data_IF_868003044271
#
_entry.id   IF_868003044271
#
_cell.length_a   1.000
_cell.length_b   1.000
_cell.length_c   1.000
_cell.angle_alpha   90.00
_cell.angle_beta   90.00
_cell.angle_gamma   90.00
#
_symmetry.space_group_name_H-M   'P 1'
#
loop_
_entity.id
_entity.type
_entity.pdbx_description
1 polymer ?
#
# COMPACT_ATOMS: atom_id res chain seq x y z
N UNK A 1 30.17 9.75 -1.66
CA UNK A 1 29.06 10.18 -2.83
C UNK A 1 27.52 10.05 -2.27
N UNK A 2 26.45 10.75 -2.39
CA UNK A 2 25.34 10.68 -2.19
C UNK A 2 24.80 10.03 -2.72
N UNK A 3 23.73 8.49 -2.55
CA UNK A 3 23.20 7.98 -3.16
C UNK A 3 21.70 8.20 -3.08
N UNK A 4 20.91 8.15 -3.99
CA UNK A 4 19.90 9.04 -3.89
C UNK A 4 18.76 8.06 -3.46
N UNK A 5 19.12 7.16 -2.78
CA UNK A 5 18.00 6.28 -1.37
C UNK A 5 18.24 6.74 -0.72
N UNK A 6 19.30 8.01 -0.06
CA UNK A 6 19.02 8.69 1.05
C UNK A 6 18.45 9.76 0.38
N UNK A 7 17.75 10.01 -0.31
CA UNK A 7 16.37 10.49 -0.57
C UNK A 7 15.15 10.41 -0.16
N UNK A 8 15.26 8.74 -0.41
CA UNK A 8 13.60 8.23 0.40
C UNK A 8 13.72 7.87 1.19
N UNK A 9 12.50 8.19 2.70
CA UNK A 9 12.49 7.79 3.54
C UNK A 9 11.54 6.83 4.02
N UNK A 10 12.44 5.70 4.78
CA UNK A 10 11.66 4.56 5.04
C UNK A 10 10.87 5.13 6.52
N UNK A 11 9.89 4.64 6.80
CA UNK A 11 9.68 4.78 8.52
C UNK A 11 8.89 3.18 8.60
N UNK A 12 9.08 2.85 10.21
CA UNK A 12 8.98 1.93 10.73
C UNK A 12 6.80 2.06 11.31
N UNK A 13 6.44 1.21 10.60
CA UNK A 13 5.13 1.29 11.11
C UNK A 13 4.20 0.42 11.62
N UNK A 14 5.34 -1.19 11.82
CA UNK A 14 5.04 -2.09 12.49
C UNK A 14 5.86 -2.99 12.57
N UNK A 15 5.41 -4.03 13.46
CA UNK A 15 6.05 -5.63 13.53
C UNK A 15 5.46 -6.23 12.86
N UNK A 16 6.02 -7.43 12.43
CA UNK A 16 5.59 -8.32 11.37
C UNK A 16 4.39 -9.02 11.93
N UNK A 17 4.36 -9.73 13.06
CA UNK A 17 3.48 -10.25 13.94
C UNK A 17 1.97 -9.26 14.40
N UNK A 18 2.36 -7.97 14.03
CA UNK A 18 1.16 -6.85 13.94
C UNK A 18 -0.02 -7.43 12.58
N UNK A 19 0.63 -7.80 11.93
CA UNK A 19 -0.37 -8.16 10.37
C UNK A 19 0.09 -9.42 10.25
N UNK A 20 -0.89 -10.68 10.26
CA UNK A 20 -0.30 -11.47 9.87
C UNK A 20 -1.16 -12.05 8.68
N UNK A 21 -0.46 -13.41 7.61
CA UNK A 21 -1.00 -13.50 6.30
C UNK A 21 -2.91 -13.34 5.89
N UNK A 22 -2.58 -12.64 5.65
CA UNK A 22 -4.04 -13.18 5.25
C UNK A 22 -4.96 -11.20 5.59
N UNK A 23 -4.20 -10.20 6.32
CA UNK A 23 -4.96 -9.28 7.20
C UNK A 23 -3.69 -8.05 6.35
N UNK A 24 -4.54 -6.92 7.08
CA UNK A 24 -4.27 -5.51 6.80
C UNK A 24 -3.82 -4.59 8.14
N UNK A 25 -3.43 -3.13 7.57
CA UNK A 25 -3.41 -2.59 8.23
C UNK A 25 -3.30 -1.35 7.61
N UNK A 26 -3.73 0.19 7.80
CA UNK A 26 -3.71 1.00 7.16
C UNK A 26 -2.95 2.36 8.71
N UNK A 27 -2.32 2.85 7.36
CA UNK A 27 -1.82 3.87 8.52
C UNK A 27 -1.74 5.43 7.81
N UNK A 28 -1.75 6.44 8.97
CA UNK A 28 -1.77 8.10 8.11
C UNK A 28 -0.51 8.34 8.06
N UNK A 29 0.01 9.09 6.86
CA UNK A 29 0.76 9.93 7.00
C UNK A 29 0.21 11.21 6.48
N UNK A 30 1.12 12.53 6.77
CA UNK A 30 0.76 13.59 6.31
C UNK A 30 0.07 14.23 5.07
N UNK A 31 0.82 13.55 4.16
CA UNK A 31 0.34 13.46 2.08
C UNK A 31 -0.76 12.45 2.41
N UNK A 32 -0.54 11.63 2.73
CA UNK A 32 -1.97 9.97 2.44
C UNK A 32 -1.90 9.40 3.50
N UNK A 33 -2.77 8.60 3.24
CA UNK A 33 -3.03 7.21 4.21
C UNK A 33 -2.80 6.11 3.34
N UNK A 34 -1.79 5.13 3.63
CA UNK A 34 -1.67 3.80 3.14
C UNK A 34 -1.95 2.83 3.73
N UNK A 35 -2.14 1.60 3.20
CA UNK A 35 -2.70 0.43 3.37
C UNK A 35 -1.16 -0.57 3.54
N UNK A 36 -0.88 -1.42 4.05
CA UNK A 36 -0.05 -2.77 4.24
C UNK A 36 -0.97 -3.62 4.64
N UNK A 37 -0.42 -4.49 3.08
CA UNK A 37 -1.21 -6.31 3.03
C UNK A 37 0.13 -7.42 3.37
N UNK A 38 -0.69 -7.95 3.75
CA UNK A 38 0.19 -9.27 4.25
C UNK A 38 -0.28 -10.45 3.50
N UNK A 39 0.33 -10.45 2.33
CA UNK A 39 0.22 -12.05 1.32
C UNK A 39 0.92 -12.75 1.31
N UNK A 40 0.75 -14.06 2.14
CA UNK A 40 1.68 -15.17 2.03
C UNK A 40 2.88 -15.02 2.99
N UNK A 41 3.00 -13.99 3.77
CA UNK A 41 4.33 -13.69 4.44
C UNK A 41 4.78 -12.29 3.55
N UNK A 42 4.38 -12.09 2.46
CA UNK A 42 5.25 -10.49 1.78
C UNK A 42 4.50 -9.50 2.16
N UNK A 43 4.99 -8.33 2.31
CA UNK A 43 4.18 -6.84 2.79
C UNK A 43 4.57 -6.34 1.20
N UNK A 44 3.08 -5.52 0.85
CA UNK A 44 2.59 -4.71 0.12
C UNK A 44 1.99 -3.58 0.58
N UNK A 45 2.40 -2.59 0.28
CA UNK A 45 1.62 -1.20 0.66
C UNK A 45 1.06 0.04 -0.79
N UNK A 46 -0.04 -0.01 -0.64
CA UNK A 46 -0.46 1.36 -1.70
C UNK A 46 -1.24 2.10 -1.12
N UNK A 47 -1.52 3.42 -1.88
CA UNK A 47 -1.93 4.18 -1.12
C UNK A 47 -3.98 4.14 -0.95
N UNK A 48 -4.32 4.49 0.24
CA UNK A 48 -5.75 4.40 0.46
C UNK A 48 -6.68 5.38 -0.17
N UNK A 49 -6.49 4.49 -1.43
CA UNK A 49 -6.98 5.64 -2.59
C UNK A 49 -7.39 5.16 -3.72
N UNK A 50 -8.78 5.21 -4.36
CA UNK A 50 -9.17 4.62 -5.30
C UNK A 50 -9.56 6.18 -6.28
N UNK A 51 -8.66 5.82 -7.47
CA UNK A 51 -7.94 6.73 -8.28
C UNK A 51 -9.25 6.70 -8.81
N UNK A 52 -10.45 5.99 -8.93
CA UNK A 52 -11.73 6.74 -9.96
C UNK A 52 -12.52 7.58 -9.35
N UNK A 53 -12.27 7.40 -7.94
CA UNK A 53 -13.58 8.41 -6.98
C UNK A 53 -12.82 9.40 -5.78
N UNK A 54 -11.35 8.86 -5.51
CA UNK A 54 -10.27 9.12 -4.47
C UNK A 54 -11.06 8.73 -2.91
N UNK A 55 -11.80 7.92 -2.74
CA UNK A 55 -12.53 7.58 -1.61
C UNK A 55 -11.72 5.83 -0.91
N UNK A 56 -11.56 5.59 0.27
CA UNK A 56 -10.60 4.84 0.78
C UNK A 56 -10.73 3.40 -0.24
N UNK A 57 -9.87 2.54 0.02
CA UNK A 57 -9.90 1.32 -0.30
C UNK A 57 -9.81 0.20 0.73
N UNK A 58 -9.48 0.60 2.02
CA UNK A 58 -9.27 -0.44 3.12
C UNK A 58 -10.42 -1.59 3.49
N UNK A 59 -11.51 -1.30 3.63
CA UNK A 59 -12.38 -2.21 2.92
C UNK A 59 -13.01 -3.17 1.93
N UNK A 60 -12.33 -2.26 1.07
CA UNK A 60 -12.20 -3.26 -0.46
C UNK A 60 -11.45 -4.93 -0.33
N UNK A 61 -12.68 -6.04 -0.93
CA UNK A 61 -12.21 -7.04 -0.79
C UNK A 61 -10.41 -7.34 -1.29
N UNK A 62 -9.85 -8.22 -1.09
CA UNK A 62 -9.01 -8.70 -1.94
C UNK A 62 -8.88 -10.01 -2.29
N UNK A 63 -8.41 -10.04 -3.58
CA UNK A 63 -8.54 -11.56 -4.06
C UNK A 63 -7.19 -11.42 -4.77
N UNK A 64 -6.30 -12.77 -4.16
CA UNK A 64 -4.62 -12.66 -4.48
C UNK A 64 -4.41 -11.48 -4.39
N UNK A 65 -3.83 -10.79 -5.44
CA UNK A 65 -3.10 -9.13 -5.30
C UNK A 65 -3.77 -7.81 -5.91
N UNK A 66 -5.17 -8.57 -6.12
CA UNK A 66 -6.42 -7.03 -6.11
C UNK A 66 -7.01 -6.93 -5.26
N UNK A 67 -6.81 -5.49 -5.27
CA UNK A 67 -8.08 -5.13 -3.96
C UNK A 67 -8.99 -4.46 -4.83
N UNK A 68 -10.64 -4.76 -4.44
CA UNK A 68 -11.46 -3.96 -5.06
C UNK A 68 -12.08 -2.90 -4.27
N UNK A 69 -12.21 -1.92 -5.06
CA UNK A 69 -12.96 -0.60 -4.61
C UNK A 69 -14.18 -0.81 -4.29
N UNK A 70 -14.73 -1.03 -2.97
CA UNK A 70 -16.54 -1.38 -2.30
C UNK A 70 -17.27 -0.17 -2.90
N UNK A 71 -17.13 0.76 -3.56
CA UNK A 71 -18.03 1.23 -4.31
C UNK A 71 -18.14 1.13 -5.55
N UNK A 72 -17.75 1.02 -6.29
CA UNK A 72 -17.92 0.98 -7.95
C UNK A 72 -17.05 -0.67 -8.30
N UNK A 73 -16.33 -1.47 -7.98
CA UNK A 73 -15.53 -2.37 -8.37
C UNK A 73 -14.64 -2.10 -9.40
N UNK A 74 -13.72 -1.18 -8.78
CA UNK A 74 -12.38 -0.93 -9.24
C UNK A 74 -11.16 -1.74 -9.11
N UNK A 75 -10.28 -2.26 -9.65
CA UNK A 75 -9.64 -3.34 -9.15
C UNK A 75 -7.76 -2.72 -9.44
N UNK A 76 -7.15 -2.62 -8.44
CA UNK A 76 -6.04 -2.54 -8.52
C UNK A 76 -4.99 -3.37 -8.13
N UNK A 77 -3.47 -3.80 -8.47
CA UNK A 77 -2.54 -4.68 -8.52
C UNK A 77 -1.93 -3.96 -6.55
N UNK A 78 -2.01 -4.70 -5.64
CA UNK A 78 -1.51 -4.26 -4.50
C UNK A 78 0.35 -4.19 -4.70
N UNK A 79 0.65 -4.60 -5.78
CA UNK A 79 1.88 -4.54 -5.85
C UNK A 79 3.03 -3.84 -6.57
N UNK A 80 1.93 -3.10 -7.49
CA UNK A 80 2.37 -2.19 -8.27
C UNK A 80 1.53 -0.75 -8.41
N UNK A 81 0.35 -0.74 -7.78
CA UNK A 81 -1.09 -0.07 -8.03
C UNK A 81 -1.79 0.29 -9.48
N UNK A 82 -1.05 -0.96 -10.25
CA UNK A 82 -1.97 -0.46 -11.88
C UNK A 82 -3.42 -1.22 -11.42
N UNK A 83 -3.83 -0.14 -12.39
CA UNK A 83 -5.48 -0.13 -12.17
C UNK A 83 -5.60 -1.39 -13.49
N UNK A 84 -6.66 -2.21 -12.96
CA UNK A 84 -6.88 -4.13 -13.57
C UNK A 84 -7.97 -3.37 -14.49
N UNK A 85 -8.88 -2.66 -13.87
CA UNK A 85 -9.99 -3.05 -14.73
C UNK A 85 -11.47 -1.46 -14.47
N UNK A 86 -11.70 -1.47 -14.88
CA UNK A 86 -12.83 -0.17 -15.50
C UNK A 86 -13.60 -0.16 -13.88
N UNK A 87 -14.08 0.98 -13.28
CA UNK A 87 -14.19 2.22 -13.86
C UNK A 87 -12.64 3.12 -13.62
N UNK A 88 -11.47 2.67 -12.93
CA UNK A 88 -10.50 2.94 -12.71
C UNK A 88 -9.43 2.94 -14.18
N UNK A 89 -8.90 4.17 -14.35
CA UNK A 89 -8.17 4.13 -15.59
C UNK A 89 -6.55 4.50 -15.39
N UNK A 90 -6.36 5.37 -14.03
CA UNK A 90 -4.82 5.79 -13.56
C UNK A 90 -4.78 4.56 -12.57
N UNK A 91 -3.19 4.60 -12.38
CA UNK A 91 -2.74 3.54 -11.23
C UNK A 91 -3.23 4.71 -9.93
N UNK A 92 -3.10 3.73 -9.01
CA UNK A 92 -2.51 4.36 -7.21
C UNK A 92 -1.66 4.17 -6.92
N UNK A 93 -0.78 5.25 -6.34
CA UNK A 93 0.75 4.67 -5.81
C UNK A 93 0.73 3.88 -4.98
N UNK A 94 2.01 3.20 -5.16
CA UNK A 94 2.76 2.06 -4.22
C UNK A 94 4.07 2.29 -4.00
N UNK A 95 4.15 1.78 -2.62
CA UNK A 95 5.23 2.33 -1.82
C UNK A 95 6.28 1.01 -1.72
N UNK A 96 7.53 1.16 -1.90
CA UNK A 96 8.37 -0.15 -1.04
C UNK A 96 8.07 0.01 0.36
N UNK A 97 8.05 -1.63 0.78
CA UNK A 97 8.00 -2.04 1.99
C UNK A 97 9.48 -2.82 2.04
N UNK A 98 9.70 -2.71 3.32
CA UNK A 98 11.01 -3.57 3.99
C UNK A 98 10.57 -3.95 4.86
N UNK A 99 11.31 -5.67 5.62
CA UNK A 99 11.05 -6.25 6.57
C UNK A 99 12.67 -6.03 6.95
N UNK A 100 12.95 -5.83 8.50
CA UNK A 100 14.25 -6.02 8.52
C UNK A 100 14.04 -6.67 10.38
N UNK A 101 14.52 -7.73 10.35
CA UNK A 101 14.28 -8.23 11.47
C UNK A 101 12.58 -8.47 11.61
N UNK A 102 12.31 -7.90 12.67
CA UNK A 102 10.60 -8.33 13.07
C UNK A 102 10.07 -6.93 12.72
N UNK A 103 10.91 -6.03 12.16
CA UNK A 103 10.31 -4.34 11.93
C UNK A 103 9.27 -4.47 10.71
N UNK A 104 8.83 -3.77 9.99
CA UNK A 104 8.52 -3.51 8.83
C UNK A 104 8.09 -2.24 8.41
N UNK A 105 9.12 -1.45 7.70
CA UNK A 105 9.14 0.07 7.29
C UNK A 105 8.41 0.23 5.80
N UNK A 106 8.08 1.07 5.64
CA UNK A 106 7.61 1.63 4.65
C UNK A 106 8.02 3.19 3.74
N UNK A 107 8.22 2.95 2.77
CA UNK A 107 8.61 4.11 2.14
C UNK A 107 8.06 5.56 1.98
N UNK A 108 8.18 6.76 2.53
CA UNK A 108 7.26 7.23 2.95
C UNK A 108 6.25 8.42 2.50
N UNK A 109 5.07 8.49 2.13
CA UNK A 109 4.41 9.62 1.26
C UNK A 109 4.96 11.03 1.31
N UNK A 110 5.06 11.14 2.58
CA UNK A 110 5.60 12.47 2.46
C UNK A 110 6.92 12.46 2.52
N UNK A 111 7.79 12.41 2.16
CA UNK A 111 9.29 12.22 1.59
C UNK A 111 10.31 13.26 1.56
N UNK A 112 9.84 14.39 1.41
CA UNK A 112 9.93 15.50 1.36
C UNK A 112 8.64 16.47 1.27
#
# INVERSE_FOLDING_TARGET
>A
MISLRLMTKFVKVAKVQDIPPGERRWYDFEEESVIVFNVGGRFYCVADLCSHDDGPLEDGELEGYEVECPRHGARFDIRTGKALCLPATSPIPAYEVKVEGDDIYVESPDAW
#
